data_IF_933138410028
#
_entry.id   IF_933138410028
#
_cell.length_a   1.000
_cell.length_b   1.000
_cell.length_c   1.000
_cell.angle_alpha   90.00
_cell.angle_beta   90.00
_cell.angle_gamma   90.00
#
_symmetry.space_group_name_H-M   'P 1'
#
loop_
_entity.id
_entity.type
_entity.pdbx_description
1 polymer ?
#
# COMPACT_ATOMS: atom_id res chain seq x y z
N UNK A 1 -15.54 -35.42 -50.91
CA UNK A 1 -16.99 -35.28 -51.20
C UNK A 1 -17.68 -35.25 -50.13
N UNK A 2 -18.01 -33.69 -50.22
CA UNK A 2 -20.00 -33.22 -49.25
C UNK A 2 -20.26 -34.36 -48.20
N UNK A 3 -20.47 -33.86 -47.02
CA UNK A 3 -21.42 -33.02 -46.20
C UNK A 3 -21.53 -33.03 -45.02
N UNK A 4 -20.99 -31.35 -44.95
CA UNK A 4 -21.44 -30.66 -44.02
C UNK A 4 -23.33 -30.81 -43.47
N UNK A 5 -23.77 -30.80 -43.02
CA UNK A 5 -25.06 -31.17 -42.61
C UNK A 5 -25.29 -31.16 -41.33
N UNK A 6 -25.41 -30.50 -40.08
CA UNK A 6 -26.16 -30.10 -39.39
C UNK A 6 -27.29 -30.89 -38.44
N UNK A 7 -27.29 -32.01 -37.75
CA UNK A 7 -27.71 -32.16 -37.01
C UNK A 7 -27.71 -31.44 -35.34
N UNK A 8 -28.89 -30.65 -34.81
CA UNK A 8 -29.72 -30.57 -34.11
C UNK A 8 -29.31 -30.26 -32.73
N UNK A 9 -29.89 -29.40 -32.13
CA UNK A 9 -29.79 -28.97 -30.33
C UNK A 9 -29.70 -29.80 -29.67
N UNK A 10 -29.22 -30.00 -28.49
CA UNK A 10 -29.76 -30.15 -26.85
C UNK A 10 -28.53 -30.14 -26.01
N UNK A 11 -28.68 -28.76 -25.72
CA UNK A 11 -27.71 -28.60 -24.36
C UNK A 11 -27.65 -29.54 -22.85
N UNK A 12 -26.62 -30.17 -22.85
CA UNK A 12 -26.78 -31.27 -21.73
C UNK A 12 -25.59 -30.50 -20.71
N UNK A 13 -25.84 -30.05 -19.43
CA UNK A 13 -25.02 -28.97 -18.30
C UNK A 13 -24.25 -30.21 -17.83
N UNK A 14 -23.36 -29.97 -17.03
CA UNK A 14 -22.31 -30.44 -16.42
C UNK A 14 -20.93 -29.48 -15.97
N UNK A 15 -21.38 -28.29 -15.61
CA UNK A 15 -21.38 -27.95 -14.15
C UNK A 15 -19.73 -28.74 -13.37
N UNK A 16 -18.69 -28.36 -13.33
CA UNK A 16 -17.05 -28.48 -12.84
C UNK A 16 -16.61 -27.41 -12.65
N UNK A 17 -16.95 -26.41 -12.19
CA UNK A 17 -16.76 -25.47 -11.43
C UNK A 17 -15.80 -25.70 -10.27
N UNK A 18 -14.53 -25.72 -10.39
CA UNK A 18 -13.80 -26.30 -9.51
C UNK A 18 -13.76 -25.20 -7.97
N UNK A 19 -14.20 -25.57 -7.37
CA UNK A 19 -14.22 -24.54 -6.07
C UNK A 19 -12.80 -24.15 -5.64
N UNK A 20 -12.36 -23.09 -6.05
CA UNK A 20 -10.65 -22.98 -5.32
C UNK A 20 -10.92 -22.86 -4.18
N UNK A 21 -10.93 -23.39 -3.30
CA UNK A 21 -10.88 -23.04 -1.81
C UNK A 21 -9.32 -22.84 -1.60
N UNK A 22 -9.02 -21.58 -1.78
CA UNK A 22 -8.19 -20.96 -1.15
C UNK A 22 -8.67 -20.57 0.03
N UNK A 23 -8.23 -21.09 0.94
CA UNK A 23 -8.54 -20.53 2.58
C UNK A 23 -8.07 -18.84 2.56
N UNK A 24 -9.00 -17.96 3.23
CA UNK A 24 -8.43 -16.82 3.63
C UNK A 24 -6.80 -17.13 4.16
N UNK A 25 -5.42 -16.93 3.13
CA UNK A 25 -4.36 -16.80 3.86
C UNK A 25 -4.58 -15.69 4.67
N UNK A 26 -4.33 -16.09 5.99
CA UNK A 26 -4.27 -15.00 7.37
C UNK A 26 -2.35 -14.77 6.62
N UNK A 27 -2.18 -13.88 6.26
CA UNK A 27 -0.73 -12.76 5.91
C UNK A 27 -0.78 -12.30 7.64
N UNK A 28 -0.03 -13.14 7.75
CA UNK A 28 0.80 -12.89 8.95
C UNK A 28 1.38 -11.30 8.90
N UNK A 29 0.88 -10.69 10.47
CA UNK A 29 0.70 -9.27 10.58
C UNK A 29 1.95 -8.49 9.68
N UNK A 30 0.93 -7.79 9.08
CA UNK A 30 1.74 -6.63 8.15
C UNK A 30 3.24 -5.99 9.14
N UNK A 31 4.66 -6.39 8.32
CA UNK A 31 5.62 -6.06 9.26
C UNK A 31 6.18 -5.01 8.22
N UNK A 32 5.01 -4.00 8.34
CA UNK A 32 5.25 -2.54 7.89
C UNK A 32 5.96 -1.54 8.91
N UNK A 33 7.11 -1.27 8.30
CA UNK A 33 7.67 -0.26 9.40
C UNK A 33 6.91 0.72 10.31
N UNK A 34 6.53 0.80 11.07
CA UNK A 34 5.62 2.05 11.44
C UNK A 34 6.13 3.22 10.98
N UNK A 35 5.38 3.62 10.37
CA UNK A 35 5.85 4.81 9.37
C UNK A 35 5.37 5.90 10.23
N UNK A 36 5.98 6.46 11.02
CA UNK A 36 5.99 7.72 11.57
C UNK A 36 5.21 9.13 11.11
N UNK A 37 4.85 8.98 9.76
CA UNK A 37 4.68 10.27 9.35
C UNK A 37 2.68 10.09 9.14
N UNK A 38 1.99 8.77 9.83
CA UNK A 38 0.67 8.57 10.36
C UNK A 38 0.43 9.07 11.47
N UNK A 39 1.25 8.38 12.49
CA UNK A 39 1.25 8.81 13.95
C UNK A 39 0.27 10.24 14.24
N UNK A 40 -1.20 10.20 14.56
CA UNK A 40 -1.68 11.39 14.99
C UNK A 40 -1.15 11.96 16.44
N UNK A 41 -0.42 11.24 16.74
CA UNK A 41 0.73 12.93 17.76
C UNK A 41 1.51 12.73 17.74
N UNK A 42 2.17 12.75 16.54
CA UNK A 42 3.84 12.95 15.73
C UNK A 42 3.81 14.65 16.12
N UNK A 43 4.60 15.53 16.99
CA UNK A 43 4.15 16.86 16.63
C UNK A 43 5.00 17.58 16.04
N UNK A 44 6.04 17.38 15.84
CA UNK A 44 7.28 17.88 14.37
C UNK A 44 8.31 16.58 14.66
N UNK A 45 9.11 17.08 13.59
CA UNK A 45 10.15 15.76 12.76
C UNK A 45 10.92 16.24 11.92
N UNK A 46 12.28 16.66 12.91
CA UNK A 46 13.66 17.48 11.89
C UNK A 46 14.78 16.04 11.53
N UNK A 47 15.05 16.29 10.12
CA UNK A 47 15.74 14.88 9.83
C UNK A 47 17.23 15.51 10.31
N UNK A 48 17.55 16.95 10.02
CA UNK A 48 18.99 17.67 9.89
C UNK A 48 19.73 17.13 9.13
N UNK A 49 19.17 17.32 7.83
CA UNK A 49 19.97 16.56 6.67
C UNK A 49 20.17 17.95 5.83
N UNK A 50 19.76 18.76 6.29
CA UNK A 50 20.04 20.43 5.87
C UNK A 50 21.99 20.32 5.71
N UNK A 51 22.68 20.88 4.41
CA UNK A 51 24.05 20.62 4.49
C UNK A 51 24.72 22.39 5.04
N UNK A 52 23.89 23.06 5.31
CA UNK A 52 24.24 24.81 5.71
C UNK A 52 22.77 25.16 6.34
N UNK A 53 22.90 26.69 6.68
CA UNK A 53 22.03 27.66 7.67
C UNK A 53 21.82 27.15 8.73
N UNK A 54 20.72 27.62 9.69
CA UNK A 54 20.11 27.73 10.43
C UNK A 54 18.81 27.39 10.98
N UNK A 55 18.10 26.75 10.06
CA UNK A 55 17.11 26.66 9.73
C UNK A 55 16.95 25.07 9.58
N UNK A 56 16.05 24.30 10.07
CA UNK A 56 15.57 22.86 9.94
C UNK A 56 14.32 23.12 9.71
N UNK A 57 13.88 22.26 8.10
CA UNK A 57 12.64 21.63 7.92
C UNK A 57 11.73 20.97 9.00
N UNK A 58 10.70 21.47 9.09
CA UNK A 58 9.52 20.06 9.59
C UNK A 58 9.07 18.91 8.58
N UNK A 59 9.78 18.06 8.83
CA UNK A 59 9.01 16.65 7.69
C UNK A 59 7.62 16.19 8.33
N UNK A 60 7.14 16.70 9.42
CA UNK A 60 6.02 16.14 9.87
C UNK A 60 4.81 16.20 8.99
N UNK A 61 4.76 17.41 8.19
CA UNK A 61 3.71 18.59 7.36
C UNK A 61 3.09 19.49 8.64
N UNK A 62 3.52 19.61 9.91
CA UNK A 62 2.76 20.33 10.86
C UNK A 62 3.74 21.67 10.67
N UNK A 63 4.34 21.92 9.45
CA UNK A 63 5.07 23.25 9.57
C UNK A 63 5.93 23.83 10.46
N UNK A 64 6.29 23.58 11.45
CA UNK A 64 6.80 23.41 13.02
C UNK A 64 8.14 23.79 12.57
N UNK A 65 9.21 24.56 11.59
CA UNK A 65 10.29 24.44 11.27
C UNK A 65 11.24 25.03 12.40
N UNK A 66 12.42 24.64 12.48
CA UNK A 66 13.50 24.79 13.99
C UNK A 66 14.37 25.99 13.34
N UNK A 67 14.85 26.56 14.40
CA UNK A 67 15.75 27.92 13.87
C UNK A 67 17.27 27.48 15.38
N UNK A 68 18.17 27.15 14.95
CA UNK A 68 19.40 26.68 15.54
C UNK A 68 19.59 27.86 16.02
N UNK A 69 19.96 28.31 17.30
CA UNK A 69 20.63 29.59 18.33
C UNK A 69 21.51 29.14 18.58
N UNK A 70 22.52 30.14 18.85
CA UNK A 70 23.64 30.20 19.72
C UNK A 70 23.38 30.31 20.99
N UNK A 71 23.77 29.42 21.87
CA UNK A 71 23.48 30.51 23.24
C UNK A 71 25.10 31.56 23.58
N UNK A 72 24.64 32.43 24.32
CA UNK A 72 25.77 33.03 24.69
C UNK A 72 26.42 32.98 25.86
#
# INVERSE_FOLDING_TARGET
MTKRLIRSSLPVILAGLILCVVGPVNAAGKDTPATLDKDPHLVGWWKLDETSGKTAADSSGHKRKGTLKEDL
#
